data_IF_114532368344
#
_entry.id   IF_114532368344
#
_cell.length_a   1.000
_cell.length_b   1.000
_cell.length_c   1.000
_cell.angle_alpha   90.00
_cell.angle_beta   90.00
_cell.angle_gamma   90.00
#
_symmetry.space_group_name_H-M   'P 1'
#
loop_
_entity.id
_entity.type
_entity.pdbx_description
1 polymer ?
#
# COMPACT_ATOMS: atom_id res chain seq x y z
N UNK A 1 21.53 12.34 2.04
CA UNK A 1 21.06 12.97 3.25
C UNK A 1 19.53 12.65 2.39
N UNK A 2 18.77 11.01 3.50
CA UNK A 2 17.71 10.95 2.21
C UNK A 2 16.47 11.59 2.83
N UNK A 3 15.81 12.64 1.91
CA UNK A 3 14.61 13.44 1.81
C UNK A 3 13.99 12.43 1.98
N UNK A 4 13.56 11.54 3.12
CA UNK A 4 12.03 10.76 3.23
C UNK A 4 11.12 12.03 3.95
N UNK A 5 9.76 12.46 2.68
CA UNK A 5 9.29 13.07 2.94
C UNK A 5 8.43 12.92 4.08
N UNK A 6 7.85 13.61 5.35
CA UNK A 6 8.04 13.45 6.44
C UNK A 6 5.85 13.29 6.46
N UNK A 7 5.38 12.74 5.03
CA UNK A 7 4.05 12.62 4.95
C UNK A 7 3.70 10.89 4.92
N UNK A 8 3.00 10.61 5.43
CA UNK A 8 2.33 9.28 5.35
C UNK A 8 1.86 8.78 4.18
N UNK A 9 2.53 7.55 3.00
CA UNK A 9 1.52 7.36 2.14
C UNK A 9 0.36 6.02 2.38
N UNK A 10 -0.68 6.38 1.41
CA UNK A 10 -1.75 5.00 1.49
C UNK A 10 -0.65 4.18 0.67
N UNK A 11 -1.20 3.09 1.16
CA UNK A 11 -0.69 1.95 0.18
C UNK A 11 -1.94 1.11 -0.35
N UNK A 12 -2.04 0.58 -1.85
CA UNK A 12 -3.20 -0.03 -2.30
C UNK A 12 -3.57 -1.32 -1.31
N UNK A 13 -3.65 -1.41 0.04
CA UNK A 13 -3.98 -2.53 0.38
C UNK A 13 -5.09 -1.89 1.97
N UNK A 14 -6.45 -2.44 1.56
CA UNK A 14 -7.48 -2.37 2.26
C UNK A 14 -7.87 -3.55 2.83
N UNK A 15 -9.16 -3.93 4.04
CA UNK A 15 -9.90 -4.65 4.09
C UNK A 15 -11.37 -4.08 4.72
N UNK A 16 -12.31 -4.99 4.69
CA UNK A 16 -13.40 -4.87 4.82
C UNK A 16 -13.59 -5.11 6.83
N UNK A 17 -14.20 -4.63 7.14
CA UNK A 17 -14.56 -5.57 8.85
C UNK A 17 -14.95 -6.83 8.58
N UNK A 18 -13.80 -7.24 9.22
CA UNK A 18 -13.79 -8.55 9.42
C UNK A 18 -13.80 -9.73 8.44
N UNK A 19 -13.18 -9.38 7.61
CA UNK A 19 -12.40 -9.24 6.21
C UNK A 19 -10.86 -9.26 6.38
N UNK A 20 -10.10 -10.46 5.85
CA UNK A 20 -8.69 -10.40 5.42
C UNK A 20 -8.23 -9.36 4.62
N UNK A 21 -7.14 -8.86 4.61
CA UNK A 21 -6.26 -7.96 4.30
C UNK A 21 -6.08 -8.16 2.49
N UNK A 22 -6.59 -7.34 1.84
CA UNK A 22 -6.87 -7.11 0.39
C UNK A 22 -5.93 -6.00 -0.57
N UNK A 23 -5.05 -6.53 -1.32
CA UNK A 23 -4.30 -5.67 -2.38
C UNK A 23 -5.35 -5.28 -3.87
N UNK A 24 -5.47 -3.85 -4.04
CA UNK A 24 -6.08 -3.62 -5.11
C UNK A 24 -6.48 -3.94 -6.19
N UNK A 25 -5.82 -5.16 -6.29
CA UNK A 25 -5.57 -6.07 -7.28
C UNK A 25 -6.56 -7.16 -6.89
N UNK A 26 -7.33 -7.49 -5.73
CA UNK A 26 -8.05 -8.33 -5.74
C UNK A 26 -7.33 -9.72 -4.89
N UNK A 27 -6.40 -9.47 -5.05
CA UNK A 27 -5.36 -10.77 -4.78
C UNK A 27 -5.43 -10.16 -2.70
N UNK A 28 -5.64 -11.60 -2.05
CA UNK A 28 -5.45 -11.54 -1.13
C UNK A 28 -3.95 -11.17 0.08
N UNK A 29 -3.92 -10.91 0.56
CA UNK A 29 -2.29 -10.22 1.27
C UNK A 29 -2.23 -11.49 2.52
N UNK A 30 -0.61 -11.70 2.11
CA UNK A 30 -0.08 -13.23 2.76
C UNK A 30 0.34 -13.04 4.57
N UNK A 31 0.50 -11.73 4.55
CA UNK A 31 0.79 -11.47 6.15
C UNK A 31 2.29 -11.52 6.29
N UNK A 32 2.87 -11.07 5.13
CA UNK A 32 4.29 -10.83 5.60
C UNK A 32 4.87 -10.37 6.43
N UNK A 33 4.32 -9.13 6.77
CA UNK A 33 4.74 -8.08 7.37
C UNK A 33 3.22 -7.87 8.11
N UNK A 34 3.67 -7.24 9.40
CA UNK A 34 2.25 -6.76 10.54
C UNK A 34 1.37 -5.64 10.17
N UNK A 35 0.75 -4.94 10.41
CA UNK A 35 -0.01 -3.77 10.06
C UNK A 35 -0.68 -3.24 11.44
N UNK A 36 0.06 -2.20 11.94
CA UNK A 36 -0.64 -1.60 13.15
C UNK A 36 -1.85 -0.80 13.06
N UNK A 37 -2.35 -0.94 14.15
CA UNK A 37 -4.17 -0.19 14.55
C UNK A 37 -5.19 -1.12 13.57
N UNK A 38 -6.19 -0.79 13.54
CA UNK A 38 -7.37 -1.73 13.12
C UNK A 38 -8.33 -1.28 12.06
N UNK A 39 -7.41 0.17 11.34
CA UNK A 39 -8.51 0.81 9.92
C UNK A 39 -8.64 -0.19 9.11
N UNK A 40 -9.68 0.03 8.15
CA UNK A 40 -9.36 -0.43 7.14
C UNK A 40 -8.63 0.13 6.00
N UNK A 41 -8.34 1.14 6.21
CA UNK A 41 -6.93 1.60 4.90
C UNK A 41 -5.85 1.35 5.42
N UNK A 42 -4.41 0.94 4.73
CA UNK A 42 -3.19 0.69 5.25
C UNK A 42 -2.20 1.88 4.52
N UNK A 43 -1.28 2.90 5.10
CA UNK A 43 -0.66 3.55 4.86
C UNK A 43 0.87 3.42 5.22
N UNK A 44 1.52 3.61 4.76
CA UNK A 44 3.41 3.50 5.35
C UNK A 44 3.22 4.79 6.14
N UNK A 45 3.90 5.13 7.28
CA UNK A 45 4.13 5.37 8.08
C UNK A 45 5.75 6.22 8.40
N UNK A 46 6.37 7.44 8.45
CA UNK A 46 7.50 7.97 8.36
C UNK A 46 8.85 6.95 8.98
N UNK A 47 8.07 5.86 9.55
CA UNK A 47 9.20 4.92 10.37
C UNK A 47 9.48 3.32 10.27
N UNK A 48 9.01 3.37 8.32
CA UNK A 48 9.21 2.68 7.84
C UNK A 48 7.80 1.42 8.29
N UNK A 49 7.18 1.57 9.16
CA UNK A 49 6.12 0.45 9.20
C UNK A 49 4.57 0.66 8.53
N UNK A 50 3.84 -0.21 8.65
CA UNK A 50 2.63 -0.29 7.89
C UNK A 50 1.73 0.03 8.87
N UNK A 51 0.54 1.24 8.89
CA UNK A 51 -0.06 1.50 9.78
C UNK A 51 -1.47 1.51 9.47
N UNK A 52 -2.65 1.06 9.89
CA UNK A 52 -3.79 1.26 9.45
C UNK A 52 -4.72 2.40 10.02
N UNK A 53 -5.47 2.75 9.23
CA UNK A 53 -6.33 3.87 9.25
C UNK A 53 -7.70 4.41 8.78
N UNK A 54 -8.73 4.59 9.37
CA UNK A 54 -10.31 5.30 8.06
C UNK A 54 -9.52 5.65 7.05
N UNK A 55 -10.15 5.47 6.03
CA UNK A 55 -9.90 5.80 4.54
C UNK A 55 -10.31 6.79 4.44
N UNK A 56 -10.89 7.72 5.31
CA UNK A 56 -11.24 9.24 5.20
C UNK A 56 -10.47 9.75 5.59
N UNK A 57 -8.98 9.81 5.79
CA UNK A 57 -8.12 10.55 6.41
C UNK A 57 -7.20 11.00 4.68
N UNK A 58 -6.64 12.55 4.98
CA UNK A 58 -5.98 12.67 3.51
C UNK A 58 -4.52 12.08 3.69
N UNK A 59 -4.09 12.14 2.93
CA UNK A 59 -2.70 11.73 2.38
C UNK A 59 -2.65 11.52 1.14
N UNK A 60 -0.94 11.34 0.87
CA UNK A 60 -0.11 11.24 -0.40
C UNK A 60 -0.73 9.75 -0.49
N UNK A 61 -0.65 9.35 -1.98
CA UNK A 61 -0.30 7.74 -2.36
C UNK A 61 0.23 7.35 -3.32
N UNK A 62 0.73 5.78 -2.80
CA UNK A 62 1.86 5.21 -3.97
C UNK A 62 0.80 4.14 -4.70
N UNK A 63 1.41 4.55 -6.08
CA UNK A 63 1.00 3.09 -6.73
C UNK A 63 1.54 2.60 -7.47
N UNK A 64 1.46 1.25 -7.74
CA UNK A 64 2.31 0.23 -8.46
C UNK A 64 1.77 -0.24 -9.35
N UNK A 65 2.07 -0.83 -10.36
CA UNK A 65 2.10 -1.46 -11.91
C UNK A 65 3.12 -2.21 -12.80
N UNK A 66 3.07 -2.96 -12.99
CA UNK A 66 4.02 -4.07 -13.48
C UNK A 66 4.53 -2.89 -14.61
N UNK A 67 5.88 -3.31 -15.19
CA UNK A 67 6.66 -2.80 -16.18
C UNK A 67 6.37 -3.54 -17.35
N UNK A 68 5.70 -3.47 -18.36
CA UNK A 68 5.25 -3.91 -19.49
C UNK A 68 6.32 -3.79 -20.11
N UNK A 69 7.44 -5.33 -20.55
CA UNK A 69 8.65 -5.32 -20.71
C UNK A 69 8.26 -4.97 -22.66
N UNK A 70 8.17 -4.06 -23.05
CA UNK A 70 8.44 -3.39 -25.01
C UNK A 70 8.97 -4.97 -25.25
N UNK A 71 7.72 -5.47 -26.11
CA UNK A 71 8.05 -7.46 -26.73
C UNK A 71 9.41 -6.23 -27.50
N UNK A 72 10.41 -7.53 -28.12
CA UNK A 72 11.53 -6.87 -28.30
C UNK A 72 11.29 -6.70 -30.03
N UNK A 73 11.54 -5.72 -30.71
CA UNK A 73 11.68 -5.33 -32.15
C UNK A 73 12.78 -6.14 -32.40
N UNK A 74 12.29 -7.09 -33.54
CA UNK A 74 13.04 -7.59 -34.22
C UNK A 74 14.10 -6.86 -35.41
N UNK A 75 14.87 -6.95 -35.40
CA UNK A 75 15.97 -6.51 -36.62
C UNK A 75 15.62 -7.34 -37.74
#
# INVERSE_FOLDING_TARGET
>A
MCYKGSSDHWISLRREPDQPWKWANGTRFNNWFSIAGEGPCAFLNNNDDIASSSCAREGHWICSKPVEKPEGRAK
#
